data_IF_240725272041
#
_entry.id   IF_240725272041
#
_cell.length_a   1.000
_cell.length_b   1.000
_cell.length_c   1.000
_cell.angle_alpha   90.00
_cell.angle_beta   90.00
_cell.angle_gamma   90.00
#
_symmetry.space_group_name_H-M   'P 1'
#
loop_
_entity.id
_entity.type
_entity.pdbx_description
1 polymer ?
#
# COMPACT_ATOMS: atom_id res chain seq x y z
N UNK A 1 -13.49 -57.32 -11.09
CA UNK A 1 -13.69 -55.88 -11.18
C UNK A 1 -13.82 -55.58 -9.92
N UNK A 2 -13.23 -56.06 -8.92
CA UNK A 2 -12.84 -55.49 -7.17
C UNK A 2 -11.59 -54.57 -7.45
N UNK A 3 -10.58 -55.24 -8.08
CA UNK A 3 -9.27 -54.10 -8.15
C UNK A 3 -9.38 -52.75 -8.97
N UNK A 4 -9.88 -52.21 -9.55
CA UNK A 4 -10.14 -51.07 -10.00
C UNK A 4 -11.01 -50.15 -9.27
N UNK A 5 -11.98 -50.71 -7.88
CA UNK A 5 -12.44 -49.51 -6.92
C UNK A 5 -12.05 -49.14 -5.74
N UNK A 6 -10.82 -49.53 -5.19
CA UNK A 6 -9.60 -49.50 -4.84
C UNK A 6 -8.52 -48.06 -4.98
N UNK A 7 -8.41 -48.41 -6.17
CA UNK A 7 -7.36 -47.16 -7.02
C UNK A 7 -8.21 -46.04 -6.91
N UNK A 8 -9.78 -45.91 -7.64
CA UNK A 8 -10.42 -44.67 -7.78
C UNK A 8 -10.99 -44.14 -6.17
N UNK A 9 -10.78 -45.03 -5.07
CA UNK A 9 -11.08 -44.41 -3.60
C UNK A 9 -9.60 -43.62 -3.43
N UNK A 10 -8.21 -44.19 -3.77
CA UNK A 10 -6.82 -43.25 -3.17
C UNK A 10 -6.70 -42.36 -4.51
N UNK A 11 -7.29 -42.19 -5.54
CA UNK A 11 -7.20 -41.02 -6.10
C UNK A 11 -7.90 -40.01 -5.59
N UNK A 12 -9.34 -40.09 -5.33
CA UNK A 12 -10.47 -38.98 -4.97
C UNK A 12 -9.74 -38.43 -3.45
N UNK A 13 -9.17 -39.18 -2.80
CA UNK A 13 -8.77 -38.62 -1.19
C UNK A 13 -7.44 -38.29 -1.65
N UNK A 14 -6.37 -38.16 -2.70
CA UNK A 14 -5.35 -37.53 -3.13
C UNK A 14 -5.67 -35.82 -3.31
N UNK A 15 -6.83 -36.37 -4.49
CA UNK A 15 -7.50 -34.90 -4.56
C UNK A 15 -7.67 -33.54 -3.93
N UNK A 16 -8.49 -34.94 -2.81
CA UNK A 16 -9.36 -34.04 -1.60
C UNK A 16 -8.34 -33.34 -0.93
N UNK A 17 -7.51 -34.05 -0.46
CA UNK A 17 -6.07 -33.78 0.37
C UNK A 17 -4.84 -32.49 -0.19
N UNK A 18 -5.29 -32.68 -1.72
CA UNK A 18 -4.58 -31.49 -2.59
C UNK A 18 -5.71 -30.19 -2.10
N UNK A 19 -6.95 -29.95 -2.63
CA UNK A 19 -7.13 -29.29 -2.20
C UNK A 19 -7.39 -28.30 -0.70
N UNK A 20 -7.41 -29.10 -0.04
CA UNK A 20 -7.45 -28.55 1.50
C UNK A 20 -6.30 -27.75 1.34
N UNK A 21 -5.03 -28.02 1.17
CA UNK A 21 -4.01 -27.46 0.95
C UNK A 21 -3.30 -26.16 0.64
N UNK A 22 -4.36 -25.52 -0.93
CA UNK A 22 -4.14 -24.48 -1.45
C UNK A 22 -5.54 -23.27 -0.70
N UNK A 23 -5.73 -23.87 0.76
CA UNK A 23 -6.98 -22.89 1.36
C UNK A 23 -6.31 -22.29 2.24
N UNK A 24 -4.89 -22.00 2.71
CA UNK A 24 -4.30 -21.26 3.28
C UNK A 24 -4.61 -20.22 2.76
N UNK A 25 -5.81 -19.27 3.29
CA UNK A 25 -5.80 -17.50 2.71
C UNK A 25 -4.68 -17.01 3.58
N UNK A 26 -3.56 -16.70 3.36
CA UNK A 26 -2.73 -15.77 4.00
C UNK A 26 -3.87 -14.40 3.96
N UNK A 27 -3.76 -14.55 5.18
CA UNK A 27 -4.41 -12.75 4.81
C UNK A 27 -3.02 -11.81 4.93
N UNK A 28 -3.61 -11.03 3.77
CA UNK A 28 -1.99 -9.92 3.77
C UNK A 28 -1.98 -9.24 4.93
N UNK A 29 -1.08 -9.48 5.57
CA UNK A 29 -0.80 -8.65 6.73
C UNK A 29 -0.86 -7.31 6.39
N UNK A 30 -1.59 -6.12 6.67
CA UNK A 30 -1.80 -5.12 6.42
C UNK A 30 -0.80 -4.12 6.70
N UNK A 31 -0.03 -3.79 6.01
CA UNK A 31 0.83 -2.76 6.47
C UNK A 31 0.37 -1.27 7.47
N UNK A 32 1.41 -0.99 7.84
CA UNK A 32 1.46 0.40 8.90
C UNK A 32 -0.15 1.31 8.46
N UNK A 33 -1.24 1.05 9.39
CA UNK A 33 -2.44 1.67 8.72
C UNK A 33 -2.58 3.18 8.30
N UNK A 34 -1.31 4.16 8.47
CA UNK A 34 -1.55 5.48 7.98
C UNK A 34 -0.37 5.67 7.04
N UNK A 35 1.09 4.41 7.20
CA UNK A 35 2.16 4.88 6.31
C UNK A 35 1.48 5.23 4.97
N UNK A 36 2.06 5.92 3.77
CA UNK A 36 2.72 5.80 2.86
C UNK A 36 2.72 4.31 2.10
N UNK A 37 2.53 4.01 0.97
CA UNK A 37 3.51 2.90 0.36
C UNK A 37 4.42 3.79 -0.65
N UNK A 38 5.57 2.87 0.28
CA UNK A 38 6.52 3.22 -0.44
C UNK A 38 7.81 2.46 -1.45
N UNK A 39 8.61 2.96 -1.95
CA UNK A 39 9.66 1.96 -2.76
C UNK A 39 10.03 0.79 -1.80
N UNK A 40 10.68 0.05 -2.96
CA UNK A 40 11.38 -1.04 -2.44
C UNK A 40 12.45 -0.61 -1.46
N UNK A 41 12.44 -1.36 -0.31
CA UNK A 41 13.52 -0.96 0.81
C UNK A 41 14.89 -1.78 -0.30
N UNK A 42 15.87 -0.91 0.81
CA UNK A 42 17.65 -1.85 -0.24
C UNK A 42 17.74 -3.11 0.05
N UNK A 43 16.87 -3.66 1.47
CA UNK A 43 17.37 -5.36 1.11
C UNK A 43 16.28 -6.11 0.29
N UNK A 44 14.90 -5.30 0.17
CA UNK A 44 14.09 -6.23 -1.06
C UNK A 44 15.01 -5.52 -2.38
N UNK A 45 15.64 -4.92 -2.85
CA UNK A 45 16.51 -4.26 -3.84
C UNK A 45 17.23 -5.26 -3.83
N UNK A 46 18.70 -5.18 -3.13
CA UNK A 46 19.17 -6.10 -3.10
C UNK A 46 19.09 -7.78 -3.72
N UNK A 47 18.28 -8.38 -2.69
CA UNK A 47 17.50 -9.87 -3.17
C UNK A 47 16.47 -10.25 -3.74
N UNK A 48 16.39 -8.79 -4.93
CA UNK A 48 15.66 -9.19 -6.02
C UNK A 48 16.98 -9.15 -7.74
N UNK A 49 18.31 -8.77 -6.58
CA UNK A 49 19.73 -8.68 -8.04
C UNK A 49 20.01 -10.31 -8.08
N UNK A 50 20.97 -10.04 -8.82
CA UNK A 50 21.20 -11.33 -9.03
C UNK A 50 22.73 -11.08 -8.38
N UNK A 51 23.52 -10.06 -7.88
CA UNK A 51 24.61 -9.41 -7.44
C UNK A 51 24.48 -8.02 -6.86
N UNK A 52 24.61 -7.59 -6.02
CA UNK A 52 25.11 -6.75 -5.24
C UNK A 52 26.41 -6.04 -4.80
N UNK A 53 27.00 -4.85 -5.03
CA UNK A 53 28.60 -4.50 -4.56
C UNK A 53 28.82 -3.49 -4.34
N UNK A 54 29.84 -3.30 -3.66
CA UNK A 54 30.17 -2.07 -3.90
C UNK A 54 31.41 -1.88 -4.25
N UNK A 55 31.68 -0.60 -4.96
CA UNK A 55 32.51 -0.14 -6.32
C UNK A 55 32.98 0.78 -6.15
N UNK A 56 33.62 1.74 -7.11
CA UNK A 56 34.23 2.59 -7.27
C UNK A 56 34.79 3.13 -8.82
N UNK A 57 34.60 4.26 -8.91
CA UNK A 57 34.54 4.71 -10.46
C UNK A 57 35.96 4.67 -10.66
N UNK A 58 36.43 4.05 -11.64
CA UNK A 58 38.02 4.15 -12.43
C UNK A 58 38.23 5.71 -12.76
N UNK A 59 39.33 6.61 -11.89
CA UNK A 59 39.59 8.05 -12.52
C UNK A 59 39.74 8.13 -14.24
N UNK A 60 39.36 9.13 -14.45
CA UNK A 60 39.30 8.95 -15.84
C UNK A 60 38.89 8.20 -17.06
N UNK A 61 38.06 7.02 -16.69
CA UNK A 61 37.14 6.59 -17.56
C UNK A 61 35.98 6.65 -17.74
N UNK A 62 35.19 8.16 -17.55
CA UNK A 62 34.07 8.67 -17.65
C UNK A 62 33.86 8.87 -19.03
N UNK A 63 32.75 8.85 -19.60
CA UNK A 63 32.19 9.00 -21.13
C UNK A 63 30.82 9.68 -21.21
N UNK A 64 30.49 10.33 -22.30
CA UNK A 64 29.27 10.88 -21.88
C UNK A 64 28.07 10.01 -21.83
N UNK A 65 28.21 8.98 -21.66
CA UNK A 65 26.97 7.73 -21.81
C UNK A 65 27.37 6.70 -20.61
N UNK A 66 28.86 6.32 -20.06
CA UNK A 66 29.59 5.15 -19.31
C UNK A 66 30.56 5.67 -18.48
N UNK A 67 30.95 4.57 -17.42
CA UNK A 67 32.01 4.76 -16.84
C UNK A 67 32.30 3.71 -16.75
N UNK A 68 34.09 3.09 -15.91
CA UNK A 68 34.50 1.95 -15.59
C UNK A 68 34.11 2.00 -13.66
N UNK A 69 33.62 1.14 -13.35
CA UNK A 69 33.97 0.97 -12.00
C UNK A 69 34.77 -0.24 -11.73
N UNK A 70 35.50 -0.09 -10.60
CA UNK A 70 36.12 -1.18 -10.11
C UNK A 70 35.53 -1.85 -8.54
N UNK A 71 34.99 -2.79 -8.51
CA UNK A 71 34.15 -3.51 -7.81
C UNK A 71 35.64 -3.57 -6.48
N UNK A 72 34.87 -3.08 -5.18
CA UNK A 72 35.66 -3.17 -4.24
C UNK A 72 35.17 -4.30 -3.49
N UNK A 73 34.12 -4.41 -2.99
CA UNK A 73 33.45 -5.66 -2.41
C UNK A 73 32.35 -6.23 -2.88
N UNK A 74 32.41 -7.56 -2.80
CA UNK A 74 30.79 -8.41 -3.15
C UNK A 74 29.89 -8.34 -2.10
N UNK A 75 28.47 -8.29 -2.03
CA UNK A 75 27.78 -8.28 -1.00
C UNK A 75 27.09 -9.59 -0.98
N UNK A 76 26.68 -10.01 -2.16
CA UNK A 76 25.64 -11.29 -2.33
C UNK A 76 26.30 -11.78 -3.54
N UNK A 77 26.57 -13.48 -3.99
CA UNK A 77 26.59 -14.32 -4.82
C UNK A 77 27.83 -13.85 -5.59
N UNK A 78 28.80 -14.08 -4.64
CA UNK A 78 30.21 -14.09 -4.73
C UNK A 78 30.81 -14.97 -5.80
N UNK A 79 30.32 -15.93 -6.65
CA UNK A 79 30.53 -16.39 -8.01
C UNK A 79 30.51 -15.88 -9.01
N UNK A 80 29.39 -14.70 -9.55
CA UNK A 80 29.46 -14.57 -10.40
C UNK A 80 30.17 -13.07 -10.67
N UNK A 81 31.17 -12.03 -9.65
CA UNK A 81 32.08 -11.08 -9.89
C UNK A 81 33.24 -11.38 -8.96
N UNK A 82 34.44 -11.10 -8.68
CA UNK A 82 35.21 -10.83 -7.87
C UNK A 82 35.25 -9.69 -7.79
N UNK A 83 35.85 -9.07 -6.29
CA UNK A 83 36.37 -7.56 -6.25
C UNK A 83 37.73 -7.62 -7.06
N UNK A 84 38.33 -6.38 -7.27
CA UNK A 84 39.28 -5.98 -8.32
C UNK A 84 39.05 -6.37 -9.71
N UNK A 85 37.79 -6.34 -10.20
CA UNK A 85 37.63 -6.93 -11.35
C UNK A 85 36.85 -5.41 -11.68
N UNK A 86 36.42 -4.73 -13.01
CA UNK A 86 36.42 -3.87 -13.71
C UNK A 86 34.78 -3.81 -14.42
N UNK A 87 33.97 -3.47 -14.33
CA UNK A 87 32.91 -3.30 -15.31
C UNK A 87 32.24 -2.03 -15.91
N UNK A 88 31.56 -1.81 -16.95
CA UNK A 88 31.50 -0.73 -17.10
C UNK A 88 30.06 -0.69 -17.58
N UNK A 89 29.62 0.70 -16.46
CA UNK A 89 27.83 1.13 -15.95
C UNK A 89 27.49 2.49 -16.79
N UNK A 90 26.16 2.38 -17.30
CA UNK A 90 25.56 3.70 -17.53
C UNK A 90 25.45 5.07 -16.38
N UNK A 91 26.46 5.49 -16.96
CA UNK A 91 26.80 7.00 -15.37
C UNK A 91 26.70 8.20 -16.02
N UNK A 92 26.08 8.72 -15.74
CA UNK A 92 26.04 10.21 -16.54
C UNK A 92 26.30 11.68 -15.68
N UNK A 93 27.11 11.19 -14.24
CA UNK A 93 27.75 11.93 -13.06
C UNK A 93 29.14 12.04 -12.91
N UNK A 94 29.18 13.30 -11.89
CA UNK A 94 30.72 13.45 -12.20
C UNK A 94 31.11 12.85 -10.48
N UNK A 95 31.74 11.85 -10.61
CA UNK A 95 32.32 11.25 -9.00
C UNK A 95 33.29 11.94 -8.56
N UNK A 96 32.74 12.01 -7.30
CA UNK A 96 34.23 12.58 -6.47
C UNK A 96 34.91 11.93 -5.76
N UNK A 97 36.84 12.13 -5.91
CA UNK A 97 37.71 11.37 -5.84
C UNK A 97 37.40 10.44 -4.30
N UNK A 98 37.96 8.98 -4.46
CA UNK A 98 37.25 8.03 -3.38
C UNK A 98 35.66 7.93 -2.96
N UNK A 99 34.95 8.28 -4.19
CA UNK A 99 33.21 8.52 -3.81
C UNK A 99 33.28 6.55 -4.32
N UNK A 100 32.48 5.91 -3.01
CA UNK A 100 31.97 4.60 -3.22
C UNK A 100 30.59 4.59 -4.11
N UNK A 101 30.20 3.57 -4.65
CA UNK A 101 28.84 3.17 -4.99
C UNK A 101 28.02 2.02 -4.80
N UNK A 102 27.09 2.25 -4.70
CA UNK A 102 26.07 0.54 -4.52
C UNK A 102 25.80 0.28 -6.34
N UNK A 103 26.67 -0.88 -6.68
CA UNK A 103 25.87 -1.42 -7.99
C UNK A 103 25.33 -2.47 -7.61
N UNK A 104 23.87 -2.94 -8.70
CA UNK A 104 23.43 -3.80 -8.75
C UNK A 104 23.29 -4.67 -10.13
N UNK A 105 23.15 -5.79 -10.12
CA UNK A 105 22.98 -6.34 -11.59
C UNK A 105 22.27 -7.61 -11.42
N UNK A 106 21.74 -7.50 -13.09
CA UNK A 106 20.82 -8.97 -13.06
C UNK A 106 21.28 -9.77 -14.33
N UNK A 107 20.64 -11.06 -14.18
CA UNK A 107 20.59 -11.36 -15.82
C UNK A 107 22.00 -12.31 -16.76
N UNK A 108 22.50 -12.62 -15.21
CA UNK A 108 23.82 -13.63 -15.77
C UNK A 108 24.30 -14.44 -17.15
N UNK A 109 24.95 -14.67 -17.69
CA UNK A 109 26.47 -14.32 -17.42
C UNK A 109 26.73 -12.99 -17.68
N UNK A 110 26.27 -12.63 -18.64
CA UNK A 110 26.37 -10.82 -18.89
C UNK A 110 25.28 -9.75 -18.04
N UNK A 111 25.99 -9.29 -16.75
CA UNK A 111 25.38 -8.26 -15.84
C UNK A 111 25.03 -6.88 -16.58
N UNK A 112 23.58 -7.11 -16.80
CA UNK A 112 23.10 -6.11 -16.66
C UNK A 112 22.87 -4.77 -15.54
N UNK A 113 23.78 -3.86 -15.54
CA UNK A 113 23.93 -3.35 -14.04
C UNK A 113 22.81 -2.19 -14.11
N UNK A 114 22.25 -1.84 -12.85
CA UNK A 114 21.48 -0.77 -12.42
C UNK A 114 22.09 0.81 -12.55
N UNK A 115 21.87 1.70 -12.17
CA UNK A 115 22.21 3.20 -12.11
C UNK A 115 22.95 3.04 -10.73
N UNK A 116 24.73 3.43 -10.89
CA UNK A 116 25.13 3.47 -9.48
C UNK A 116 25.09 4.55 -8.51
N UNK A 117 24.21 3.80 -7.63
CA UNK A 117 24.32 4.86 -6.46
C UNK A 117 25.31 5.21 -5.31
N UNK A 118 25.40 6.58 -5.19
CA UNK A 118 26.34 7.13 -4.62
C UNK A 118 26.05 6.27 -2.85
N UNK A 119 27.12 6.04 -2.52
CA UNK A 119 27.69 6.00 -0.71
C UNK A 119 28.68 6.46 -0.13
N UNK A 120 27.83 6.51 0.84
CA UNK A 120 29.59 7.33 1.87
C UNK A 120 29.53 5.67 2.90
N UNK A 121 30.73 5.90 3.29
CA UNK A 121 31.36 5.34 4.61
C UNK A 121 30.53 4.29 5.82
N UNK A 122 29.36 5.45 6.16
CA UNK A 122 28.38 4.99 6.99
C UNK A 122 26.85 4.19 6.09
N UNK A 123 26.52 4.47 5.01
CA UNK A 123 25.93 3.77 4.12
C UNK A 123 26.61 2.27 3.55
N UNK A 124 27.67 2.71 3.73
CA UNK A 124 28.59 1.27 3.33
C UNK A 124 28.32 0.27 4.28
N UNK A 125 28.63 0.78 5.59
CA UNK A 125 28.44 0.01 6.84
C UNK A 125 26.67 -1.04 7.37
N UNK A 126 26.03 0.32 6.87
CA UNK A 126 24.79 -0.23 7.18
C UNK A 126 24.04 -1.01 5.99
N UNK A 127 24.49 -0.59 4.65
CA UNK A 127 24.36 -1.68 3.60
C UNK A 127 24.52 -3.15 3.50
N UNK A 128 26.44 -3.44 4.33
CA UNK A 128 26.65 -5.03 4.64
C UNK A 128 26.04 -5.20 5.97
N UNK A 129 25.50 -4.57 6.80
CA UNK A 129 24.73 -4.88 8.23
C UNK A 129 23.65 -5.13 7.13
N UNK A 130 22.59 -4.96 6.56
CA UNK A 130 20.95 -5.61 5.56
C UNK A 130 21.66 -7.21 5.28
N UNK A 131 22.86 -7.72 4.94
CA UNK A 131 22.62 -8.99 4.27
C UNK A 131 23.59 -9.84 4.99
N UNK A 132 22.70 -9.16 6.75
CA UNK A 132 23.13 -10.06 8.26
C UNK A 132 21.82 -9.79 8.69
N UNK A 133 20.71 -9.62 8.55
CA UNK A 133 19.78 -9.30 8.99
C UNK A 133 19.24 -10.01 9.95
N UNK A 134 18.72 -10.30 10.82
CA UNK A 134 18.13 -11.02 11.61
C UNK A 134 17.02 -11.65 11.54
N UNK A 135 16.89 -13.30 11.13
CA UNK A 135 15.80 -14.07 10.63
C UNK A 135 14.52 -13.96 11.50
N UNK A 136 14.59 -13.60 12.79
CA UNK A 136 13.42 -12.92 13.76
C UNK A 136 12.81 -11.85 13.37
N UNK A 137 11.30 -11.81 13.10
CA UNK A 137 10.90 -10.71 12.67
C UNK A 137 10.84 -9.40 13.38
N UNK A 138 10.77 -9.59 14.52
CA UNK A 138 11.19 -8.64 15.52
C UNK A 138 12.52 -7.74 15.69
N UNK A 139 13.35 -8.93 15.87
CA UNK A 139 15.07 -8.32 16.32
C UNK A 139 14.88 -7.98 14.32
N UNK A 140 14.79 -8.48 13.39
CA UNK A 140 14.92 -7.63 11.86
C UNK A 140 14.31 -6.47 12.12
N UNK A 141 13.03 -5.69 12.68
CA UNK A 141 12.25 -4.56 11.87
C UNK A 141 13.14 -3.82 13.39
N UNK A 142 13.47 -4.37 14.54
CA UNK A 142 13.88 -3.73 15.48
C UNK A 142 15.31 -3.14 15.28
N UNK A 143 15.92 -3.53 14.20
CA UNK A 143 17.52 -3.24 13.70
C UNK A 143 17.40 -1.76 12.96
N UNK A 144 15.94 -1.47 12.31
CA UNK A 144 16.20 -0.07 12.04
C UNK A 144 15.64 0.85 12.79
N UNK A 145 15.08 0.91 13.86
CA UNK A 145 15.02 1.69 14.78
C UNK A 145 15.75 2.69 15.59
N UNK A 146 17.57 2.92 15.39
CA UNK A 146 18.17 3.65 15.45
C UNK A 146 18.35 4.60 14.03
N UNK A 147 17.92 3.96 12.77
CA UNK A 147 17.88 4.47 11.45
C UNK A 147 17.14 5.59 11.18
N UNK A 148 15.93 5.37 12.03
CA UNK A 148 15.21 6.55 12.12
C UNK A 148 15.59 8.16 12.25
N UNK A 149 15.13 8.97 11.35
CA UNK A 149 15.79 9.93 11.39
C UNK A 149 17.32 10.05 11.49
N UNK A 150 17.57 9.22 10.75
CA UNK A 150 19.47 9.59 10.69
C UNK A 150 20.24 10.69 9.75
N UNK A 151 21.22 11.28 10.55
CA UNK A 151 21.81 12.33 9.73
C UNK A 151 21.78 11.90 7.90
N UNK A 152 22.34 10.53 7.89
CA UNK A 152 22.17 10.12 6.39
C UNK A 152 20.93 10.27 5.27
N UNK A 153 20.39 10.73 4.84
CA UNK A 153 18.83 10.52 4.50
C UNK A 153 18.35 9.18 3.72
N UNK A 154 19.64 8.55 3.33
CA UNK A 154 19.25 7.06 2.53
C UNK A 154 18.78 6.03 3.78
N UNK A 155 19.96 6.18 4.71
CA UNK A 155 19.33 5.17 6.01
C UNK A 155 18.15 5.64 6.74
N UNK A 156 17.89 7.03 7.03
CA UNK A 156 16.68 7.60 7.22
C UNK A 156 15.11 7.32 6.93
N UNK A 157 15.30 6.96 5.57
CA UNK A 157 14.40 6.65 4.49
C UNK A 157 14.49 5.08 3.75
N UNK A 158 15.24 4.61 4.20
CA UNK A 158 15.36 2.66 4.18
C UNK A 158 14.66 2.24 5.17
N UNK A 159 15.35 2.67 6.60
CA UNK A 159 14.69 2.66 7.89
C UNK A 159 12.93 2.82 8.17
N UNK A 160 12.41 3.91 7.53
CA UNK A 160 11.37 4.70 7.19
C UNK A 160 10.39 3.43 6.17
N UNK A 161 10.91 3.19 5.57
CA UNK A 161 10.29 2.29 4.31
C UNK A 161 10.24 0.65 4.51
N UNK A 162 11.09 0.33 5.52
CA UNK A 162 10.89 -0.68 6.37
C UNK A 162 9.91 -0.52 7.49
N UNK A 163 9.86 0.29 8.17
CA UNK A 163 8.51 0.11 9.16
C UNK A 163 7.13 0.54 7.94
N UNK A 164 7.15 1.53 7.15
CA UNK A 164 6.05 1.50 6.72
C UNK A 164 5.10 0.33 6.32
N UNK A 165 6.00 -0.92 5.51
CA UNK A 165 5.75 -2.10 5.38
C UNK A 165 4.97 -3.07 6.32
N UNK A 166 5.70 -2.51 8.01
CA UNK A 166 5.73 -3.86 8.76
C UNK A 166 4.45 -3.79 9.13
N UNK A 167 3.58 -4.58 9.31
CA UNK A 167 2.45 -5.01 10.07
C UNK A 167 2.56 -4.06 11.05
N UNK A 168 0.94 -3.73 11.73
CA UNK A 168 0.87 -3.10 13.04
C UNK A 168 1.25 -4.03 14.43
N UNK A 169 0.45 -5.41 13.86
CA UNK A 169 0.65 -6.22 15.20
C UNK A 169 2.54 -6.30 15.29
N UNK A 170 3.17 -6.04 14.38
CA UNK A 170 4.58 -6.45 15.11
C UNK A 170 5.11 -4.89 15.41
N UNK A 171 4.62 -3.67 14.69
CA UNK A 171 4.83 -2.35 15.47
C UNK A 171 4.71 -2.54 16.77
N UNK A 172 3.38 -3.16 17.02
CA UNK A 172 2.66 -3.26 18.67
C UNK A 172 3.84 -4.28 19.65
N UNK A 173 4.86 -5.11 18.94
CA UNK A 173 5.17 -5.92 19.59
C UNK A 173 6.85 -5.00 19.90
N UNK A 174 7.33 -4.52 19.13
CA UNK A 174 8.33 -3.20 19.52
C UNK A 174 8.23 -2.25 20.89
N UNK A 175 7.23 -2.47 21.35
CA UNK A 175 6.72 -1.26 22.86
C UNK A 175 7.77 -1.65 23.69
N UNK A 176 8.92 -2.27 24.09
CA UNK A 176 9.65 -2.16 25.05
C UNK A 176 10.96 -1.50 24.33
N UNK A 177 11.05 -1.19 23.09
CA UNK A 177 12.38 -1.47 22.30
C UNK A 177 12.09 0.55 21.80
N UNK A 178 11.22 0.86 21.51
CA UNK A 178 10.26 2.83 21.03
C UNK A 178 11.10 2.98 22.33
N UNK A 179 11.58 4.30 21.76
CA UNK A 179 11.78 5.52 22.43
C UNK A 179 10.88 6.45 22.62
N UNK A 180 10.47 6.63 23.69
CA UNK A 180 8.89 7.64 23.51
C UNK A 180 9.42 9.13 23.63
N UNK A 181 10.40 9.31 24.48
CA UNK A 181 11.20 10.32 24.39
C UNK A 181 11.22 11.02 23.07
N UNK A 182 11.92 10.31 21.88
CA UNK A 182 12.62 11.04 20.54
C UNK A 182 11.16 10.55 19.80
N UNK A 183 10.19 9.86 20.67
CA UNK A 183 8.75 10.36 19.43
C UNK A 183 7.86 11.21 19.94
N UNK A 184 7.82 12.11 21.28
CA UNK A 184 7.46 13.14 21.21
C UNK A 184 7.97 14.41 20.72
N UNK A 185 9.27 14.91 20.78
CA UNK A 185 10.50 15.25 19.95
C UNK A 185 9.79 15.21 18.48
N UNK A 186 9.85 13.91 17.74
CA UNK A 186 9.97 14.34 16.37
C UNK A 186 8.00 14.54 15.84
N UNK A 187 7.37 14.26 16.62
CA UNK A 187 5.92 14.76 16.28
C UNK A 187 5.80 16.08 16.43
N UNK A 188 6.79 16.96 16.99
CA UNK A 188 6.43 18.06 17.71
C UNK A 188 7.38 18.91 16.54
N UNK A 189 7.84 18.39 15.69
CA UNK A 189 8.50 18.65 15.07
C UNK A 189 8.44 19.39 13.42
N UNK A 190 8.07 20.71 13.79
CA UNK A 190 7.04 21.03 12.33
C UNK A 190 7.93 20.70 10.87
N UNK A 191 9.02 20.65 10.81
CA UNK A 191 9.64 20.48 9.63
C UNK A 191 10.04 19.04 9.31
N UNK A 192 9.45 18.18 9.93
CA UNK A 192 9.21 16.72 9.43
C UNK A 192 7.78 16.50 8.66
N UNK A 193 7.77 15.79 7.34
CA UNK A 193 7.06 15.10 6.71
C UNK A 193 6.17 14.52 7.84
N UNK A 194 4.72 15.31 7.01
CA UNK A 194 3.35 14.17 7.62
C UNK A 194 3.74 12.58 7.28
N UNK A 195 4.52 12.32 6.48
CA UNK A 195 4.20 10.62 6.41
C UNK A 195 5.26 9.81 7.41
N UNK A 196 6.36 10.75 8.08
CA UNK A 196 7.12 10.68 8.95
C UNK A 196 6.20 10.74 10.44
N UNK A 197 5.54 12.09 10.60
CA UNK A 197 4.50 12.23 11.17
C UNK A 197 3.91 10.75 11.78
N UNK A 198 3.02 10.58 10.68
CA UNK A 198 1.94 9.40 10.83
C UNK A 198 2.36 8.38 11.30
N UNK A 199 3.68 7.44 11.25
CA UNK A 199 4.66 6.78 11.41
C UNK A 199 4.68 6.27 12.76
N UNK A 200 5.23 8.04 13.34
CA UNK A 200 5.92 8.20 14.89
C UNK A 200 4.14 8.32 15.59
N UNK A 201 3.40 8.80 15.32
CA UNK A 201 2.22 9.31 16.17
C UNK A 201 1.69 7.33 16.23
N UNK A 202 1.53 6.54 15.28
CA UNK A 202 1.36 5.10 15.49
C UNK A 202 1.81 4.63 16.38
N UNK A 203 3.36 5.01 16.88
CA UNK A 203 4.32 3.99 17.42
C UNK A 203 4.07 4.67 18.73
N UNK A 204 3.83 6.30 19.04
CA UNK A 204 3.62 7.00 20.32
C UNK A 204 1.97 6.38 20.84
N UNK A 205 0.91 5.85 19.85
CA UNK A 205 0.11 4.79 20.43
C UNK A 205 0.39 3.84 21.04
N UNK A 206 1.32 2.98 20.62
CA UNK A 206 1.91 1.86 21.12
C UNK A 206 2.67 1.89 22.54
N UNK A 207 3.38 2.74 22.58
CA UNK A 207 3.95 3.31 23.74
C UNK A 207 2.73 3.39 25.05
N UNK A 208 1.65 4.22 24.49
CA UNK A 208 0.24 3.81 25.13
C UNK A 208 0.53 4.30 26.71
N UNK A 209 1.19 5.80 26.95
CA UNK A 209 1.08 6.54 28.20
C UNK A 209 0.15 7.73 28.21
N UNK A 210 -1.24 7.45 29.25
CA UNK A 210 -1.98 8.12 28.92
C UNK A 210 -1.50 9.66 29.07
N UNK A 211 -0.89 10.18 29.97
CA UNK A 211 -0.54 11.37 29.54
C UNK A 211 0.12 12.60 28.48
N UNK A 212 0.17 11.51 27.47
CA UNK A 212 0.73 12.39 26.12
C UNK A 212 -0.85 12.54 25.66
N UNK A 213 -2.00 12.07 26.06
CA UNK A 213 -2.96 12.75 25.54
C UNK A 213 -3.15 14.40 25.65
N UNK A 214 -2.82 14.96 26.74
CA UNK A 214 -2.82 16.22 26.81
C UNK A 214 -2.41 16.79 25.38
N UNK A 215 -1.08 15.86 25.38
CA UNK A 215 -0.44 17.31 24.31
C UNK A 215 -1.00 17.11 22.99
N UNK A 216 -1.50 15.83 22.41
CA UNK A 216 -2.31 15.47 21.48
C UNK A 216 -3.65 16.22 21.49
N UNK A 217 -4.57 16.23 22.46
CA UNK A 217 -5.47 17.29 22.24
C UNK A 217 -5.19 18.82 22.10
N UNK A 218 -3.98 19.46 22.76
CA UNK A 218 -3.88 20.41 22.15
C UNK A 218 -3.20 21.08 20.35
N UNK A 219 -2.44 19.84 20.67
CA UNK A 219 -2.47 19.62 18.55
C UNK A 219 -3.25 19.92 17.91
N UNK A 220 -4.56 18.56 18.12
CA UNK A 220 -5.52 18.50 18.00
C UNK A 220 -6.28 20.10 17.38
N UNK A 221 -6.57 20.72 18.50
CA UNK A 221 -7.03 22.07 18.32
C UNK A 221 -6.18 23.08 18.10
N UNK A 222 -5.19 22.88 17.40
CA UNK A 222 -4.33 24.21 16.63
C UNK A 222 -5.12 24.09 15.23
N UNK A 223 -4.88 25.68 14.81
CA UNK A 223 -5.21 26.64 13.73
C UNK A 223 -4.02 25.93 13.13
N UNK A 224 -2.61 26.10 13.65
CA UNK A 224 -1.20 25.77 12.80
C UNK A 224 -2.00 24.46 12.25
N UNK A 225 -1.83 24.56 10.65
CA UNK A 225 -1.65 23.08 10.37
C UNK A 225 -0.49 22.43 9.66
N UNK A 226 0.63 23.02 10.38
CA UNK A 226 2.06 22.30 10.59
C UNK A 226 2.05 21.68 11.55
N UNK A 227 1.64 22.01 12.55
CA UNK A 227 1.49 21.48 14.02
C UNK A 227 0.65 20.02 13.89
N UNK A 228 -0.57 19.94 12.91
CA UNK A 228 -1.30 19.02 12.61
C UNK A 228 -0.68 18.40 11.68
N UNK A 229 0.64 18.31 11.35
CA UNK A 229 0.71 16.96 10.13
C UNK A 229 0.65 15.46 10.49
N UNK A 230 0.10 14.83 9.50
CA UNK A 230 -0.10 13.44 9.86
C UNK A 230 -1.52 13.51 10.63
N UNK A 231 -2.69 14.35 10.69
CA UNK A 231 -3.88 14.72 11.27
C UNK A 231 -4.90 13.02 11.72
N UNK A 232 -4.51 12.25 10.85
CA UNK A 232 -5.47 10.98 10.75
C UNK A 232 -4.49 9.99 11.80
N UNK A 233 -3.20 10.36 11.67
CA UNK A 233 -2.52 9.18 13.03
C UNK A 233 -2.65 9.97 14.11
N UNK A 234 -2.71 11.13 14.01
CA UNK A 234 -2.96 11.96 15.43
C UNK A 234 -4.04 11.59 16.08
N UNK A 235 -5.16 11.79 15.29
CA UNK A 235 -6.24 11.68 15.98
C UNK A 235 -6.76 10.25 16.29
N UNK A 236 -6.08 8.79 15.72
CA UNK A 236 -6.00 7.46 15.73
C UNK A 236 -5.14 7.24 17.09
N UNK A 237 -3.80 8.20 17.37
CA UNK A 237 -3.31 7.85 18.38
C UNK A 237 -3.65 8.60 19.48
N UNK A 238 -4.34 9.52 19.79
CA UNK A 238 -5.54 9.93 20.65
C UNK A 238 -6.38 9.70 21.09
N UNK A 239 -7.23 8.87 20.22
CA UNK A 239 -8.01 7.96 20.10
C UNK A 239 -7.71 6.34 20.99
N UNK A 240 -6.43 5.87 20.40
CA UNK A 240 -5.52 4.53 21.28
C UNK A 240 -5.67 5.56 22.53
N UNK A 241 -4.75 6.32 23.56
CA UNK A 241 -5.25 6.81 24.50
C UNK A 241 -6.22 7.03 25.62
N UNK A 242 -7.18 7.04 24.90
CA UNK A 242 -8.25 7.94 25.41
C UNK A 242 -9.50 6.98 25.65
N UNK A 243 -9.63 6.16 24.75
CA UNK A 243 -10.60 4.86 24.41
C UNK A 243 -11.62 5.95 23.83
N UNK A 244 -12.98 4.89 24.20
CA UNK A 244 -14.11 6.02 23.71
C UNK A 244 -14.80 7.09 24.27
N UNK A 245 -13.80 7.96 25.47
CA UNK A 245 -14.25 9.00 25.76
C UNK A 245 -13.37 9.74 25.19
N UNK A 246 -12.41 9.71 24.13
CA UNK A 246 -11.96 10.68 23.20
C UNK A 246 -12.83 11.26 21.94
N UNK A 247 -13.96 10.28 21.61
CA UNK A 247 -14.50 10.37 20.36
C UNK A 247 -15.49 11.93 20.32
N UNK A 248 -16.16 12.55 21.51
CA UNK A 248 -16.52 13.84 21.90
C UNK A 248 -15.82 14.68 20.98
N UNK A 249 -14.70 15.03 21.70
CA UNK A 249 -13.19 15.98 21.31
C UNK A 249 -13.77 15.67 19.42
N UNK A 250 -13.22 14.74 18.84
CA UNK A 250 -13.18 14.57 17.37
C UNK A 250 -14.30 14.61 16.89
N UNK A 251 -15.32 14.15 17.40
CA UNK A 251 -17.01 14.58 16.98
C UNK A 251 -17.22 16.21 16.86
N UNK A 252 -17.10 17.06 18.13
CA UNK A 252 -16.77 18.39 17.89
C UNK A 252 -16.08 19.21 16.73
N UNK A 253 -14.48 18.72 16.45
CA UNK A 253 -13.43 19.29 16.17
C UNK A 253 -13.71 18.97 14.70
N UNK A 254 -14.40 17.90 13.61
CA UNK A 254 -14.16 17.30 12.62
C UNK A 254 -15.33 16.74 12.09
N UNK A 255 -16.17 16.09 12.82
CA UNK A 255 -17.41 15.06 12.29
C UNK A 255 -18.36 15.86 12.60
N UNK A 256 -19.00 16.44 13.40
CA UNK A 256 -20.71 17.56 13.51
C UNK A 256 -19.95 18.92 12.63
N UNK A 257 -18.59 19.58 12.92
CA UNK A 257 -18.38 20.74 12.83
C UNK A 257 -18.80 21.04 11.01
N UNK A 258 -19.75 21.61 10.48
CA UNK A 258 -20.22 22.04 8.67
C UNK A 258 -18.99 22.59 8.72
N UNK A 259 -17.83 23.30 9.14
CA UNK A 259 -16.74 24.48 8.74
C UNK A 259 -15.52 23.52 8.35
N UNK A 260 -15.58 22.38 9.06
CA UNK A 260 -14.06 21.70 9.11
C UNK A 260 -13.75 21.58 7.51
N UNK A 261 -13.00 21.24 6.94
CA UNK A 261 -12.34 21.20 5.94
C UNK A 261 -12.47 19.71 4.99
N UNK A 262 -12.20 19.66 4.21
CA UNK A 262 -12.64 17.98 3.58
C UNK A 262 -11.67 17.18 3.95
N UNK A 263 -10.41 17.57 4.53
CA UNK A 263 -9.24 17.27 4.65
C UNK A 263 -8.95 16.00 5.95
N UNK A 264 -9.67 17.42 6.88
CA UNK A 264 -9.61 17.64 8.01
C UNK A 264 -10.67 16.19 8.87
N UNK A 265 -12.07 16.41 7.96
CA UNK A 265 -13.40 15.67 8.60
C UNK A 265 -13.06 14.35 7.80
N UNK A 266 -12.12 14.03 6.82
CA UNK A 266 -11.37 12.69 6.02
C UNK A 266 -10.62 11.90 6.96
N UNK A 267 -9.54 12.64 7.18
CA UNK A 267 -8.25 12.24 8.40
C UNK A 267 -9.27 11.83 9.39
N UNK A 268 -10.15 12.62 10.26
CA UNK A 268 -10.74 11.85 10.95
C UNK A 268 -12.11 10.18 10.81
N UNK A 269 -12.21 10.66 9.71
CA UNK A 269 -12.87 9.42 9.42
C UNK A 269 -11.76 7.99 8.86
N UNK A 270 -11.21 8.22 8.90
CA UNK A 270 -9.43 7.42 8.51
C UNK A 270 -9.09 6.75 9.70
N UNK A 271 -8.99 7.68 11.03
CA UNK A 271 -9.01 7.21 12.43
C UNK A 271 -10.26 6.24 13.13
N UNK A 272 -11.16 6.69 12.77
CA UNK A 272 -12.41 5.89 13.07
C UNK A 272 -12.23 4.32 12.52
N UNK A 273 -12.03 4.36 11.52
CA UNK A 273 -11.95 3.24 10.34
C UNK A 273 -10.95 1.88 10.70
N UNK A 274 -9.58 2.44 11.25
CA UNK A 274 -8.92 2.04 12.11
C UNK A 274 -9.31 1.98 13.03
N UNK A 275 -9.88 2.14 13.88
CA UNK A 275 -10.15 1.70 15.67
C UNK A 275 -11.28 0.86 14.63
N UNK A 276 -12.14 0.92 14.28
CA UNK A 276 -13.14 -0.33 13.96
C UNK A 276 -12.44 -1.39 13.04
N UNK A 277 -11.42 -1.62 13.41
CA UNK A 277 -10.92 -2.85 11.84
C UNK A 277 -9.83 -3.39 12.83
N UNK A 278 -8.43 -2.07 13.27
CA UNK A 278 -7.60 -2.53 13.80
C UNK A 278 -7.19 -2.05 15.17
N UNK A 279 -7.91 -0.97 15.21
CA UNK A 279 -7.50 -0.37 17.05
C UNK A 279 -7.63 -1.32 18.09
N UNK A 280 -9.19 -2.17 17.83
CA UNK A 280 -9.84 -3.15 19.58
C UNK A 280 -9.57 -2.61 20.75
N UNK A 281 -9.77 -0.94 20.87
CA UNK A 281 -9.65 -0.28 22.31
C UNK A 281 -10.95 0.08 22.07
N UNK A 282 -11.60 0.60 21.39
CA UNK A 282 -13.27 1.43 21.09
C UNK A 282 -14.26 0.35 20.55
N UNK A 283 -15.35 -0.34 21.30
CA UNK A 283 -16.45 -0.69 20.59
C UNK A 283 -16.98 -0.15 19.51
N UNK A 284 -16.88 -1.24 18.19
CA UNK A 284 -17.35 -0.66 16.85
C UNK A 284 -18.62 -0.10 16.99
N UNK A 285 -19.58 0.31 17.84
CA UNK A 285 -21.07 0.68 17.40
C UNK A 285 -20.87 2.26 18.32
N UNK A 286 -19.94 1.96 19.36
CA UNK A 286 -19.15 3.48 19.16
C UNK A 286 -18.53 4.55 18.49
N UNK A 287 -17.79 3.50 17.43
CA UNK A 287 -17.38 4.37 16.16
C UNK A 287 -18.23 4.50 15.61
N UNK A 288 -19.30 3.78 15.05
CA UNK A 288 -19.96 3.70 14.55
C UNK A 288 -21.13 5.18 14.64
N UNK A 289 -21.10 5.84 15.94
CA UNK A 289 -21.73 6.15 16.45
C UNK A 289 -21.59 7.85 15.74
N UNK A 290 -20.15 8.02 15.84
CA UNK A 290 -19.38 9.36 15.41
C UNK A 290 -19.53 9.21 13.61
N UNK A 291 -19.27 8.42 13.27
CA UNK A 291 -19.51 7.78 12.03
C UNK A 291 -20.59 8.38 11.13
N UNK A 292 -21.88 7.86 11.94
CA UNK A 292 -23.10 8.45 11.45
C UNK A 292 -23.47 9.97 11.73
N UNK A 293 -22.60 10.79 12.12
CA UNK A 293 -22.76 12.59 12.60
C UNK A 293 -22.12 12.88 11.38
N UNK A 294 -21.54 12.21 10.03
CA UNK A 294 -21.28 11.90 8.83
C UNK A 294 -22.41 12.38 7.81
N UNK A 295 -23.42 11.74 8.45
CA UNK A 295 -24.39 11.73 7.77
C UNK A 295 -25.59 12.71 7.39
N UNK A 296 -25.17 13.53 8.27
CA UNK A 296 -25.68 14.97 8.51
C UNK A 296 -25.35 15.91 7.19
N UNK A 297 -24.03 16.01 6.61
CA UNK A 297 -22.89 16.50 6.01
C UNK A 297 -23.18 15.92 4.24
N UNK A 298 -24.52 15.69 4.10
CA UNK A 298 -24.86 15.19 2.43
C UNK A 298 -23.88 15.19 1.37
N UNK A 299 -22.65 16.49 1.40
CA UNK A 299 -21.77 16.51 0.58
C UNK A 299 -21.08 15.38 1.30
N UNK A 300 -20.76 14.73 1.88
CA UNK A 300 -19.50 14.12 2.79
C UNK A 300 -20.17 13.07 3.12
N UNK A 301 -21.36 12.35 2.97
CA UNK A 301 -22.18 11.10 3.28
C UNK A 301 -21.77 10.04 3.10
N UNK A 302 -21.24 10.10 1.11
CA UNK A 302 -20.82 9.13 0.42
C UNK A 302 -19.36 8.04 1.10
N UNK A 303 -18.55 9.48 1.98
CA UNK A 303 -17.54 8.61 2.53
C UNK A 303 -17.66 7.82 3.58
N UNK A 304 -18.77 7.29 3.90
CA UNK A 304 -19.21 6.57 4.99
C UNK A 304 -19.89 5.83 5.08
N UNK A 305 -20.54 5.98 4.04
CA UNK A 305 -21.77 4.71 3.89
C UNK A 305 -21.19 3.84 3.53
N UNK A 306 -19.59 3.19 2.77
CA UNK A 306 -19.16 1.57 2.58
C UNK A 306 -18.78 1.47 3.72
N UNK A 307 -18.64 2.26 4.61
CA UNK A 307 -18.23 1.53 6.04
C UNK A 307 -19.47 0.87 6.50
N UNK A 308 -20.40 1.76 6.86
CA UNK A 308 -21.53 1.12 7.20
C UNK A 308 -22.18 -0.06 6.84
N UNK A 309 -22.00 -0.14 5.62
CA UNK A 309 -22.54 -1.96 5.07
C UNK A 309 -21.06 -2.70 5.54
N UNK A 310 -19.91 -2.53 5.28
CA UNK A 310 -19.17 -2.91 5.68
C UNK A 310 -19.25 -3.74 6.99
N UNK A 311 -19.92 -2.73 8.00
CA UNK A 311 -19.31 -3.26 9.30
C UNK A 311 -21.31 -3.60 9.80
N UNK A 312 -21.87 -3.90 8.47
CA UNK A 312 -23.43 -4.11 9.23
C UNK A 312 -24.30 -3.32 9.57
N UNK A 313 -24.07 -1.86 9.54
CA UNK A 313 -24.85 -0.87 10.64
C UNK A 313 -26.15 -0.78 9.38
N UNK A 314 -26.88 -1.92 9.43
CA UNK A 314 -28.82 -1.75 8.94
C UNK A 314 -29.44 -0.60 9.59
N UNK A 315 -29.35 0.03 10.03
CA UNK A 315 -30.04 1.04 10.90
C UNK A 315 -30.18 2.30 10.46
N UNK A 316 -29.42 2.53 9.57
CA UNK A 316 -29.12 3.70 8.54
C UNK A 316 -30.55 3.62 7.41
N UNK A 317 -30.92 2.46 7.22
CA UNK A 317 -31.99 2.63 6.07
C UNK A 317 -32.80 4.12 5.34
N UNK A 318 -33.88 4.17 5.97
CA UNK A 318 -34.20 5.13 5.79
C UNK A 318 -33.91 6.61 5.59
N UNK A 319 -32.41 6.87 6.89
CA UNK A 319 -31.66 8.06 6.33
C UNK A 319 -31.24 8.26 5.56
N UNK A 320 -30.52 7.14 4.30
CA UNK A 320 -29.96 6.94 3.38
C UNK A 320 -30.84 7.42 2.50
N UNK A 321 -32.26 6.59 2.38
CA UNK A 321 -32.84 7.18 1.46
C UNK A 321 -33.42 8.37 0.97
N UNK A 322 -33.52 9.17 2.17
CA UNK A 322 -33.87 10.33 2.33
C UNK A 322 -32.60 11.28 1.67
N UNK A 323 -31.39 10.56 2.26
CA UNK A 323 -30.72 11.55 1.56
C UNK A 323 -29.93 11.34 0.10
N UNK A 324 -30.54 10.13 -0.45
CA UNK A 324 -30.56 9.92 -1.95
C UNK A 324 -31.75 11.08 -3.02
N UNK A 325 -32.95 11.01 -2.01
CA UNK A 325 -33.97 11.69 -2.43
C UNK A 325 -34.02 12.79 -2.64
N UNK A 326 -32.56 13.46 -1.78
CA UNK A 326 -32.45 14.97 -1.28
C UNK A 326 -31.44 15.40 -2.17
N UNK A 327 -30.90 14.56 -2.57
CA UNK A 327 -29.38 14.70 -3.37
C UNK A 327 -29.35 15.86 -4.45
N UNK A 328 -29.07 16.78 -4.48
CA UNK A 328 -28.69 17.46 -5.67
C UNK A 328 -27.32 17.58 -6.12
N UNK A 329 -26.77 18.44 -7.55
CA UNK A 329 -25.87 18.75 -8.09
C UNK A 329 -24.52 18.34 -7.07
N UNK A 330 -24.36 19.29 -5.88
CA UNK A 330 -23.41 19.18 -4.72
C UNK A 330 -23.07 17.65 -4.00
N UNK A 331 -24.56 16.89 -4.21
CA UNK A 331 -24.64 15.81 -3.60
C UNK A 331 -24.98 14.50 -4.06
N UNK A 332 -24.89 14.72 -5.44
CA UNK A 332 -25.33 13.74 -6.31
C UNK A 332 -24.87 12.22 -6.05
N UNK A 333 -23.37 12.50 -5.63
CA UNK A 333 -22.35 11.25 -5.97
C UNK A 333 -22.92 9.97 -4.68
N UNK A 334 -23.93 10.73 -3.27
CA UNK A 334 -23.86 9.86 -2.50
C UNK A 334 -25.12 8.66 -3.34
N UNK A 335 -25.52 8.92 -4.32
CA UNK A 335 -26.76 8.31 -4.89
C UNK A 335 -25.91 6.79 -5.16
N UNK A 336 -25.12 6.26 -5.53
CA UNK A 336 -24.24 4.76 -5.89
C UNK A 336 -23.88 4.29 -4.50
N UNK A 337 -23.24 4.66 -3.15
CA UNK A 337 -23.17 4.28 -2.12
C UNK A 337 -23.97 3.81 -1.54
N UNK A 338 -25.86 4.81 -1.82
CA UNK A 338 -26.81 4.23 -0.76
C UNK A 338 -27.33 2.86 -1.46
N UNK A 339 -27.42 3.09 -3.06
CA UNK A 339 -27.47 1.77 -4.11
C UNK A 339 -26.76 0.45 -3.57
N UNK A 340 -25.62 0.24 -3.17
CA UNK A 340 -25.02 -0.58 -2.85
C UNK A 340 -25.16 -0.77 -1.60
N UNK A 341 -25.41 -0.10 -0.49
CA UNK A 341 -25.68 -0.73 0.97
C UNK A 341 -26.92 -1.04 1.32
N UNK A 342 -28.05 -0.49 0.61
CA UNK A 342 -29.71 -0.98 -0.05
C UNK A 342 -29.11 -2.65 -0.48
N UNK A 343 -28.40 -2.78 -1.54
CA UNK A 343 -28.36 -3.98 -1.72
C UNK A 343 -27.94 -5.17 -1.40
N UNK A 344 -26.42 -4.51 -0.36
CA UNK A 344 -25.84 -4.91 0.69
C UNK A 344 -26.35 -5.57 1.84
N UNK A 345 -27.46 -5.09 2.07
CA UNK A 345 -28.88 -4.93 3.15
C UNK A 345 -29.25 -6.02 3.20
N UNK A 346 -29.49 -6.74 4.16
CA UNK A 346 -30.17 -8.13 4.21
C UNK A 346 -31.91 -8.08 4.76
N UNK A 347 -31.93 -6.77 5.10
CA UNK A 347 -33.55 -6.20 5.47
C UNK A 347 -34.11 -6.42 4.73
N UNK A 348 -35.58 -6.81 4.61
CA UNK A 348 -36.99 -6.57 3.37
C UNK A 348 -37.59 -5.40 3.43
N UNK A 349 -36.79 -4.46 4.41
CA UNK A 349 -37.04 -2.69 3.72
C UNK A 349 -36.42 -2.35 3.17
N UNK A 350 -34.92 -2.48 3.46
CA UNK A 350 -34.15 -2.26 2.17
C UNK A 350 -34.21 -2.50 0.44
N UNK A 351 -35.28 -3.47 0.17
CA UNK A 351 -35.70 -4.12 -1.05
C UNK A 351 -36.75 -2.85 -1.33
N UNK A 352 -37.53 -2.92 -0.32
CA UNK A 352 -38.82 -1.97 -0.37
C UNK A 352 -37.86 -0.40 -1.69
N UNK A 353 -37.36 0.13 -0.44
CA UNK A 353 -36.51 1.16 -0.62
C UNK A 353 -35.63 1.28 -1.84
N UNK A 354 -35.16 -0.17 -2.29
CA UNK A 354 -34.35 0.21 -3.46
C UNK A 354 -35.12 -0.08 -4.50
N UNK A 355 -35.96 -0.63 -4.87
CA UNK A 355 -37.55 -0.22 -5.73
C UNK A 355 -38.09 0.70 -5.98
N UNK A 356 -38.11 1.71 -4.92
CA UNK A 356 -38.27 3.12 -4.99
C UNK A 356 -37.27 3.95 -5.88
N UNK A 357 -36.10 4.11 -5.01
CA UNK A 357 -34.53 4.08 -5.29
C UNK A 357 -34.37 4.56 -7.09
N UNK A 358 -34.97 3.41 -7.29
CA UNK A 358 -34.62 2.40 -8.74
C UNK A 358 -35.43 3.71 -9.98
N UNK A 359 -36.58 3.64 -9.36
CA UNK A 359 -37.45 4.27 -10.23
C UNK A 359 -37.46 6.14 -10.58
N UNK A 360 -36.34 6.59 -9.17
CA UNK A 360 -36.33 7.94 -9.17
C UNK A 360 -34.84 8.27 -9.89
N UNK A 361 -34.29 7.25 -9.89
CA UNK A 361 -32.58 7.59 -10.95
C UNK A 361 -32.11 6.35 -11.05
N UNK A 362 -32.82 5.39 -12.45
CA UNK A 362 -32.24 4.40 -13.30
C UNK A 362 -30.91 4.58 -13.54
N UNK A 363 -30.27 5.77 -13.47
CA UNK A 363 -29.22 6.02 -14.08
C UNK A 363 -27.91 5.95 -12.98
N UNK A 364 -28.39 5.95 -11.72
CA UNK A 364 -27.82 5.75 -10.59
C UNK A 364 -27.52 4.19 -10.17
N UNK A 365 -28.68 3.53 -10.33
CA UNK A 365 -28.87 2.31 -10.29
C UNK A 365 -28.01 1.31 -11.38
N UNK A 366 -28.26 1.66 -12.55
CA UNK A 366 -27.61 1.46 -13.76
C UNK A 366 -25.89 1.32 -13.18
N UNK A 367 -25.75 2.42 -12.85
CA UNK A 367 -24.04 2.55 -12.59
C UNK A 367 -23.54 1.88 -11.29
N UNK A 368 -24.12 2.01 -10.29
CA UNK A 368 -24.08 0.99 -8.97
C UNK A 368 -24.11 -0.90 -9.18
N UNK A 369 -24.79 -1.12 -10.24
CA UNK A 369 -24.82 -2.47 -10.93
C UNK A 369 -23.71 -3.09 -11.97
N UNK A 370 -23.16 -1.55 -12.61
CA UNK A 370 -22.45 -2.21 -13.20
C UNK A 370 -21.37 -2.13 -13.09
N UNK A 371 -20.80 -1.55 -12.45
CA UNK A 371 -19.45 -1.42 -11.44
C UNK A 371 -18.64 -2.10 -10.35
N UNK A 372 -20.06 -2.32 -9.47
CA UNK A 372 -20.09 -2.85 -8.21
C UNK A 372 -20.93 -4.25 -7.91
N UNK A 373 -20.07 -5.07 -8.88
CA UNK A 373 -21.23 -6.31 -8.63
C UNK A 373 -21.12 -6.76 -6.93
N UNK A 374 -21.73 -6.75 -6.18
CA UNK A 374 -22.19 -7.58 -4.85
C UNK A 374 -22.17 -8.44 -4.95
N UNK A 375 -21.38 -8.91 -4.50
CA UNK A 375 -20.92 -10.98 -4.12
C UNK A 375 -22.50 -11.01 -3.77
N UNK A 376 -22.94 -12.02 -4.15
CA UNK A 376 -24.27 -12.68 -3.53
C UNK A 376 -23.63 -13.40 -1.96
N UNK A 377 -23.86 -12.80 -0.79
CA UNK A 377 -23.27 -13.10 0.29
C UNK A 377 -23.86 -14.21 0.81
N UNK A 378 -23.25 -15.40 0.33
CA UNK A 378 -23.74 -16.66 1.22
C UNK A 378 -22.33 -16.90 2.85
N UNK A 379 -23.97 -16.63 4.10
CA UNK A 379 -23.26 -17.14 4.87
C UNK A 379 -21.97 -17.53 5.10
N UNK A 380 -21.40 -17.03 5.23
CA UNK A 380 -20.15 -17.48 6.17
C UNK A 380 -17.86 -17.57 5.29
N UNK A 381 -18.15 -16.36 4.41
CA UNK A 381 -17.33 -15.88 3.86
C UNK A 381 -16.77 -14.69 4.74
N UNK A 382 -16.05 -14.06 5.39
CA UNK A 382 -15.30 -13.00 5.90
C UNK A 382 -14.17 -12.81 4.52
N UNK A 383 -14.53 -11.66 3.58
CA UNK A 383 -13.54 -11.57 2.17
C UNK A 383 -13.51 -10.00 2.90
N UNK A 384 -12.11 -9.71 3.28
CA UNK A 384 -11.47 -8.78 3.39
C UNK A 384 -10.93 -8.72 2.75
N UNK A 385 -11.26 -8.16 1.02
CA UNK A 385 -10.68 -7.64 -0.14
C UNK A 385 -11.14 -6.27 -0.80
N UNK A 386 -11.37 -5.28 0.24
CA UNK A 386 -11.61 -3.77 -0.19
C UNK A 386 -10.63 -2.97 0.08
N UNK A 387 -9.68 -2.69 -0.45
CA UNK A 387 -8.54 -2.25 -0.44
C UNK A 387 -8.72 -0.78 -0.42
N UNK A 388 -9.48 0.60 0.47
CA UNK A 388 -9.68 2.23 0.00
C UNK A 388 -9.27 2.05 -1.38
N UNK A 389 -9.82 2.99 -1.96
CA UNK A 389 -9.32 3.74 -3.36
C UNK A 389 -8.15 4.67 -3.07
N UNK A 390 -6.83 4.41 -3.71
CA UNK A 390 -5.76 5.30 -3.34
C UNK A 390 -6.63 6.41 -3.78
N UNK A 391 -6.06 7.47 -3.14
CA UNK A 391 -6.34 9.08 -3.49
C UNK A 391 -5.63 9.38 -4.39
N UNK A 392 -5.73 9.84 -4.99
CA UNK A 392 -5.08 10.52 -6.68
C UNK A 392 -4.20 11.45 -5.83
N UNK A 393 -2.72 11.60 -5.84
CA UNK A 393 -1.90 12.00 -5.21
C UNK A 393 -2.10 13.75 -5.62
N UNK A 394 -2.23 14.38 -4.53
CA UNK A 394 -2.05 15.73 -4.82
C UNK A 394 -0.74 16.69 -5.28
N UNK A 395 -0.99 16.62 -6.46
CA UNK A 395 0.15 17.23 -6.97
C UNK A 395 0.31 18.84 -5.83
N UNK A 396 1.13 18.14 -5.37
CA UNK A 396 2.00 19.21 -4.81
C UNK A 396 3.11 19.85 -5.56
N UNK A 397 2.80 21.44 -6.61
CA UNK A 397 3.99 21.82 -6.90
C UNK A 397 4.60 22.14 -6.34
N UNK A 398 6.21 21.28 -6.12
CA UNK A 398 7.07 22.15 -4.82
C UNK A 398 7.40 23.29 -6.12
N UNK A 399 7.51 24.72 -5.97
CA UNK A 399 8.28 25.54 -6.64
C UNK A 399 9.53 25.53 -5.95
N UNK A 400 10.70 24.88 -6.81
CA UNK A 400 12.19 24.72 -6.65
C UNK A 400 12.22 26.39 -6.55
N UNK A 401 12.82 27.47 -5.64
CA UNK A 401 13.16 28.42 -5.95
C UNK A 401 15.12 28.43 -5.81
N UNK A 402 15.46 28.04 -7.15
CA UNK A 402 17.20 28.38 -7.17
C UNK A 402 17.35 29.50 -6.64
N UNK A 403 17.89 29.87 -5.77
CA UNK A 403 18.67 31.27 -5.70
C UNK A 403 20.13 31.19 -6.64
N UNK A 404 20.15 31.91 -7.23
CA UNK A 404 21.48 32.42 -8.29
C UNK A 404 21.60 33.88 -7.40
N UNK A 405 22.75 33.59 -7.11
CA UNK A 405 23.34 35.05 -6.61
C UNK A 405 23.31 35.83 -7.64
N UNK A 406 22.57 36.62 -8.04
CA UNK A 406 22.86 37.84 -8.66
C UNK A 406 21.57 38.20 -8.67
N UNK A 407 20.78 39.76 -7.82
CA UNK A 407 19.88 40.31 -7.97
C UNK A 407 19.51 41.14 -9.33
N UNK A 408 18.30 40.74 -9.96
CA UNK A 408 17.18 41.00 -10.47
C UNK A 408 15.94 40.13 -10.87
N UNK A 409 14.91 40.72 -10.20
CA UNK A 409 13.46 40.02 -10.68
C UNK A 409 13.46 40.77 -12.15
N UNK A 410 13.43 39.54 -12.96
CA UNK A 410 12.48 39.75 -14.13
C UNK A 410 11.26 38.27 -14.53
N UNK A 411 9.91 38.64 -14.14
CA UNK A 411 9.19 37.81 -14.15
C UNK A 411 8.53 37.44 -16.06
N UNK A 412 9.27 36.11 -16.44
CA UNK A 412 9.12 35.25 -17.15
C UNK A 412 8.15 34.35 -17.64
N UNK A 413 7.05 34.85 -18.06
CA UNK A 413 5.70 33.96 -18.24
C UNK A 413 5.53 33.51 -19.69
N UNK A 414 6.71 32.97 -19.86
CA UNK A 414 6.71 32.49 -21.64
C UNK A 414 7.30 31.24 -21.65
N UNK A 415 7.96 30.18 -20.33
CA UNK A 415 8.02 28.78 -20.49
C UNK A 415 7.09 27.73 -21.13
N UNK A 416 5.70 28.04 -20.31
CA UNK A 416 4.79 26.97 -20.20
C UNK A 416 4.13 26.54 -21.31
N UNK A 417 4.06 27.18 -22.82
CA UNK A 417 3.24 27.36 -23.82
C UNK A 417 4.03 26.31 -24.48
N UNK A 418 5.44 25.70 -24.66
CA UNK A 418 6.49 25.05 -25.58
C UNK A 418 6.69 23.58 -25.05
N UNK A 419 6.21 23.45 -23.87
CA UNK A 419 6.83 22.18 -23.44
C UNK A 419 5.17 21.08 -24.00
N UNK A 420 4.08 21.55 -23.44
CA UNK A 420 2.86 21.04 -24.26
C UNK A 420 2.59 20.48 -25.63
N UNK A 421 3.66 21.19 -26.39
CA UNK A 421 3.53 20.53 -28.14
C UNK A 421 4.22 19.32 -28.17
N UNK A 422 5.48 18.85 -27.55
CA UNK A 422 6.27 17.59 -27.78
C UNK A 422 6.00 16.58 -27.64
N UNK A 423 4.98 15.67 -27.05
CA UNK A 423 4.87 14.27 -26.65
C UNK A 423 3.40 13.77 -27.39
N UNK A 424 3.84 13.84 -28.71
CA UNK A 424 3.63 12.77 -29.69
C UNK A 424 3.11 11.16 -29.13
N UNK A 425 2.32 10.37 -28.93
CA UNK A 425 2.83 8.93 -28.24
C UNK A 425 3.13 8.27 -29.14
N UNK A 426 4.21 7.38 -28.78
CA UNK A 426 5.16 6.90 -29.56
C UNK A 426 4.99 5.85 -28.01
N UNK A 427 4.09 4.42 -29.29
CA UNK A 427 3.56 3.00 -28.41
C UNK A 427 4.39 2.52 -28.25
N UNK A 428 5.23 2.05 -27.44
CA UNK A 428 5.84 1.15 -27.00
C UNK A 428 5.28 -0.69 -26.93
N UNK A 429 5.32 -1.23 -27.33
CA UNK A 429 4.96 -2.53 -26.25
C UNK A 429 5.45 -3.27 -25.36
N UNK A 430 4.40 -3.00 -24.64
CA UNK A 430 4.44 -3.78 -23.15
C UNK A 430 4.87 -5.45 -23.61
N UNK A 431 5.58 -6.15 -23.95
CA UNK A 431 5.89 -7.57 -23.03
C UNK A 431 5.48 -8.24 -22.14
N UNK A 432 3.48 -8.83 -21.59
CA UNK A 432 3.62 -9.04 -20.92
C UNK A 432 4.43 -10.63 -20.42
N UNK A 433 4.86 -10.77 -19.39
CA UNK A 433 5.47 -12.07 -19.18
C UNK A 433 5.22 -13.39 -19.59
N UNK A 434 5.48 -13.82 -20.71
CA UNK A 434 4.78 -15.15 -21.10
C UNK A 434 4.81 -16.72 -19.89
N UNK A 435 5.10 -16.33 -18.62
CA UNK A 435 4.37 -16.92 -17.52
C UNK A 435 2.74 -17.28 -17.40
N UNK A 436 2.44 -16.32 -17.58
CA UNK A 436 0.29 -16.07 -17.75
C UNK A 436 0.04 -17.10 -18.60
N UNK A 437 0.51 -17.28 -19.88
CA UNK A 437 0.35 -18.13 -20.96
C UNK A 437 0.49 -19.14 -20.94
N UNK A 438 1.25 -19.78 -19.97
CA UNK A 438 1.61 -21.25 -20.25
C UNK A 438 0.92 -22.06 -19.17
N UNK A 439 0.59 -21.29 -17.99
CA UNK A 439 -0.47 -21.85 -16.98
C UNK A 439 -1.97 -22.27 -17.62
N UNK A 440 -2.18 -21.40 -18.32
CA UNK A 440 -3.37 -21.46 -18.77
C UNK A 440 -3.94 -21.98 -19.91
N UNK A 441 -3.21 -22.28 -20.80
CA UNK A 441 -2.71 -23.56 -21.47
C UNK A 441 -2.59 -24.50 -20.90
N UNK A 442 -1.98 -25.08 -20.09
CA UNK A 442 -2.25 -26.19 -19.01
C UNK A 442 -3.38 -26.41 -18.61
N UNK A 443 -4.01 -25.62 -17.81
CA UNK A 443 -5.43 -25.72 -17.24
C UNK A 443 -6.70 -26.36 -18.17
N UNK A 444 -6.56 -25.62 -19.83
CA UNK A 444 -6.88 -26.08 -20.56
C UNK A 444 -7.12 -27.64 -21.07
N UNK A 445 -5.76 -27.77 -21.14
CA UNK A 445 -5.28 -29.47 -21.50
C UNK A 445 -5.51 -30.01 -20.66
N UNK A 446 -5.66 -29.77 -19.63
CA UNK A 446 -6.65 -31.00 -18.63
C UNK A 446 -7.71 -30.76 -18.74
N UNK A 447 -8.52 -30.02 -18.87
CA UNK A 447 -10.08 -29.80 -18.83
C UNK A 447 -10.55 -30.31 -19.74
N UNK A 448 -9.78 -30.44 -21.03
CA UNK A 448 -10.18 -30.99 -22.12
C UNK A 448 -10.18 -32.79 -22.65
N UNK A 449 -8.84 -32.68 -21.66
CA UNK A 449 -8.06 -34.36 -20.97
C UNK A 449 -9.39 -35.42 -20.26
N UNK A 450 -9.74 -34.31 -19.34
CA UNK A 450 -10.90 -35.00 -18.01
C UNK A 450 -12.44 -35.30 -18.97
N UNK A 451 -12.69 -33.82 -20.04
CA UNK A 451 -13.78 -34.52 -20.54
C UNK A 451 -14.00 -35.15 -21.64
N UNK A 452 -13.07 -35.52 -22.56
CA UNK A 452 -12.70 -36.81 -23.54
C UNK A 452 -13.12 -37.93 -23.05
N UNK A 453 -12.55 -38.30 -21.40
CA UNK A 453 -12.28 -39.45 -20.60
C UNK A 453 -13.65 -39.95 -20.31
N UNK A 454 -14.40 -38.62 -19.42
CA UNK A 454 -15.70 -38.73 -19.11
C UNK A 454 -16.62 -38.33 -19.70
N UNK A 455 -16.26 -38.16 -21.30
CA UNK A 455 -17.90 -38.82 -22.18
C UNK A 455 -17.55 -40.14 -23.21
N UNK A 456 -16.66 -41.16 -23.02
CA UNK A 456 -16.60 -41.75 -23.02
C UNK A 456 -16.42 -42.23 -25.25
N UNK A 457 -15.84 -40.86 -25.62
CA UNK A 457 -15.36 -40.66 -27.08
C UNK A 457 -14.30 -40.94 -27.02
N UNK A 458 -13.28 -42.00 -27.90
CA UNK A 458 -12.64 -42.33 -27.62
C UNK A 458 -11.35 -41.85 -27.93
N UNK A 459 -10.16 -41.56 -28.36
CA UNK A 459 -8.52 -40.77 -28.74
C UNK A 459 -9.49 -40.38 -30.35
N UNK A 460 -9.16 -39.11 -30.19
CA UNK A 460 -8.65 -38.98 -32.06
C UNK A 460 -6.95 -39.70 -32.96
N UNK A 461 -7.29 -40.24 -34.03
CA UNK A 461 -6.47 -41.25 -34.29
C UNK A 461 -4.87 -40.55 -34.85
N UNK A 462 -4.67 -38.81 -34.30
CA UNK A 462 -3.65 -38.09 -34.46
C UNK A 462 -2.70 -38.06 -33.61
N UNK A 463 -3.12 -38.40 -32.55
CA UNK A 463 -2.53 -39.06 -31.28
C UNK A 463 -1.60 -40.37 -30.77
N UNK A 464 -1.57 -40.85 -31.84
CA UNK A 464 -1.00 -42.56 -31.96
C UNK A 464 0.59 -42.23 -32.19
N UNK A 465 1.49 -42.87 -30.92
CA UNK A 465 2.93 -42.31 -31.72
C UNK A 465 3.32 -43.04 -32.47
N UNK A 466 3.99 -42.99 -33.26
CA UNK A 466 4.76 -43.21 -34.54
C UNK A 466 5.63 -44.03 -34.20
N UNK A 467 5.05 -45.15 -34.69
CA UNK A 467 6.11 -46.80 -34.68
C UNK A 467 7.13 -46.58 -35.87
N UNK A 468 8.63 -46.35 -35.89
CA UNK A 468 9.13 -46.71 -36.10
C UNK A 468 9.60 -48.11 -36.94
N UNK A 469 9.06 -48.55 -38.53
CA UNK A 469 9.41 -49.51 -39.51
C UNK A 469 10.79 -49.49 -38.80
N UNK A 470 11.60 -50.76 -38.83
CA UNK A 470 13.09 -51.34 -39.22
C UNK A 470 12.66 -51.84 -40.63
#
# INVERSE_FOLDING_TARGET
MLHNRKLWATWATACVASLVWFGTTTNPALACPFCSAVSQTLSEEMNAMDVATIARMVPGSETDADAEFEIVSVLNEQSLIEPGQKVRVSYFGKAKPEQHFLLMGVDPPELLWSSPLPVNDVAIEYIKSLTQLPKDRLERIAFFLPYLEHSEPMLARDAYDEFAKTPYADIKSLKSKLNHAKLLEWIQDTSLPADRKRMYLVMLGVCNQSEDAALLEKLLRSEDENQRGGLDSMIACYLTLRGAEGLPLIDELFLNNKKSQYADTYAAIMALRFHGTEGGIIDKERVLESMRLILDRPELADLVIPDLARWEDWTQIEKLSQLFKAADEKSSWVRVPVINYLRACPLPAAEQELAELKEIDPAAFKRATSFFPVPKTNAGATDSSFAPPKLPASVHSATVTATTSDGTLTTGKLAAEKLAAGISAGTLPVNRPLAASVVSMASVSVWLAMWLVISGRGTPAWLAPWRRRT
#
